data_IF_036132852836
#
_entry.id   IF_036132852836
#
_cell.length_a   1.000
_cell.length_b   1.000
_cell.length_c   1.000
_cell.angle_alpha   90.00
_cell.angle_beta   90.00
_cell.angle_gamma   90.00
#
_symmetry.space_group_name_H-M   'P 1'
#
loop_
_entity.id
_entity.type
_entity.pdbx_description
1 polymer ?
#
# COMPACT_ATOMS: atom_id res chain seq x y z
N UNK A 1 6.07 14.85 19.98
CA UNK A 1 5.25 15.46 18.58
C UNK A 1 5.15 16.44 18.25
N UNK A 2 5.11 17.26 17.59
CA UNK A 2 4.52 18.83 17.37
C UNK A 2 3.35 18.87 17.21
N UNK A 3 2.00 19.26 17.71
CA UNK A 3 0.65 18.95 17.29
C UNK A 3 0.77 18.88 15.81
N UNK A 4 1.01 19.39 15.23
CA UNK A 4 0.91 19.85 13.61
C UNK A 4 1.41 18.43 12.89
N UNK A 5 1.95 17.75 13.47
CA UNK A 5 2.98 16.14 12.84
C UNK A 5 1.79 15.61 12.97
N UNK A 6 1.24 15.27 13.74
CA UNK A 6 0.46 14.48 14.64
C UNK A 6 -0.95 14.40 13.64
N UNK A 7 -1.50 14.98 13.56
CA UNK A 7 -2.53 16.20 12.31
C UNK A 7 -2.63 15.98 11.33
N UNK A 8 -1.13 16.11 10.72
CA UNK A 8 -0.84 15.73 9.17
C UNK A 8 -1.20 14.07 8.93
N UNK A 9 -0.44 13.23 9.89
CA UNK A 9 -0.08 11.98 9.38
C UNK A 9 -1.78 11.34 9.97
N UNK A 10 -2.65 12.12 10.72
CA UNK A 10 -3.87 11.72 10.92
C UNK A 10 -5.13 12.06 9.80
N UNK A 11 -4.29 13.09 8.86
CA UNK A 11 -5.28 13.36 7.89
C UNK A 11 -4.64 12.24 6.49
N UNK A 12 -3.38 11.90 6.43
CA UNK A 12 -2.98 11.20 5.73
C UNK A 12 -3.75 10.14 6.36
N UNK A 13 -3.41 9.13 7.19
CA UNK A 13 -4.31 8.09 7.43
C UNK A 13 -6.07 7.89 7.08
N UNK A 14 -6.54 8.91 7.24
CA UNK A 14 -7.93 9.24 6.98
C UNK A 14 -8.19 8.93 5.41
N UNK A 15 -7.05 9.54 4.64
CA UNK A 15 -7.27 9.81 3.05
C UNK A 15 -6.78 8.67 2.59
N UNK A 16 -5.91 7.59 3.77
CA UNK A 16 -5.28 6.16 2.90
C UNK A 16 -7.08 5.54 3.58
N UNK A 17 -7.82 5.08 4.42
CA UNK A 17 -8.97 4.85 5.10
C UNK A 17 -10.22 5.05 3.66
N UNK A 18 -10.35 6.44 3.31
CA UNK A 18 -11.25 6.54 2.29
C UNK A 18 -11.05 6.15 1.14
N UNK A 19 -10.00 5.86 0.32
CA UNK A 19 -9.30 5.56 -0.50
C UNK A 19 -9.32 4.10 -0.83
N UNK A 20 -9.02 3.43 0.74
CA UNK A 20 -9.71 1.92 0.74
C UNK A 20 -10.97 1.92 0.69
N UNK A 21 -11.64 2.40 0.57
CA UNK A 21 -13.44 2.67 0.94
C UNK A 21 -13.96 2.54 -0.15
N UNK A 22 -13.29 3.03 -0.62
CA UNK A 22 -13.82 3.93 -2.26
C UNK A 22 -13.41 2.33 -3.06
N UNK A 23 -12.03 2.16 -2.94
CA UNK A 23 -11.51 0.89 -3.72
C UNK A 23 -12.44 -0.71 -3.40
N UNK A 24 -13.50 -0.61 -2.27
CA UNK A 24 -14.34 -1.50 -2.72
C UNK A 24 -15.43 -1.43 -3.04
N UNK A 25 -15.86 -0.10 -3.82
CA UNK A 25 -16.72 0.08 -4.83
C UNK A 25 -16.45 -0.35 -6.29
N UNK A 26 -14.94 -0.37 -6.35
CA UNK A 26 -14.58 -0.92 -7.72
C UNK A 26 -14.66 -1.95 -7.97
N UNK A 27 -15.51 -2.57 -9.27
CA UNK A 27 -16.04 -3.74 -9.51
C UNK A 27 -14.58 -4.50 -9.39
N UNK A 28 -14.63 -5.56 -8.17
CA UNK A 28 -13.80 -6.62 -7.98
C UNK A 28 -13.27 -7.42 -9.15
N UNK A 29 -11.91 -7.69 -9.66
CA UNK A 29 -12.09 -8.32 -10.79
C UNK A 29 -11.87 -9.76 -9.62
N UNK A 30 -12.70 -10.60 -9.56
CA UNK A 30 -12.80 -12.14 -8.66
C UNK A 30 -11.54 -12.62 -9.63
N UNK A 31 -10.37 -11.84 -9.39
CA UNK A 31 -9.44 -13.01 -10.00
C UNK A 31 -8.90 -14.05 -8.64
N UNK A 32 -8.81 -13.22 -7.34
CA UNK A 32 -8.67 -13.96 -6.19
C UNK A 32 -9.35 -12.98 -5.10
N UNK A 33 -10.19 -14.18 -4.04
CA UNK A 33 -10.78 -13.12 -2.91
C UNK A 33 -9.68 -12.49 -1.80
N UNK A 34 -10.07 -11.51 -1.60
CA UNK A 34 -8.97 -10.07 -0.89
C UNK A 34 -8.31 -9.41 -1.56
N UNK A 35 -7.49 -9.87 -2.78
CA UNK A 35 -6.45 -8.59 -3.78
C UNK A 35 -7.54 -7.33 -4.07
N UNK A 36 -6.90 -6.43 -3.81
CA UNK A 36 -7.11 -5.05 -4.18
C UNK A 36 -6.16 -4.13 -4.69
N UNK A 37 -7.01 -3.51 -5.62
CA UNK A 37 -6.09 -2.60 -6.47
C UNK A 37 -4.72 -1.22 -6.04
N UNK A 38 -4.63 -1.56 -4.59
CA UNK A 38 -3.78 -1.02 -3.96
C UNK A 38 -4.12 0.62 -3.93
N UNK A 39 -5.02 1.08 -4.30
CA UNK A 39 -5.52 2.39 -4.40
C UNK A 39 -4.91 3.46 -3.01
N UNK A 40 -5.46 2.44 -1.61
CA UNK A 40 -5.34 2.85 -0.53
C UNK A 40 -3.56 3.47 0.15
N UNK A 41 -2.86 2.81 -0.81
CA UNK A 41 -0.66 3.04 -0.64
C UNK A 41 -0.47 4.18 -1.11
N UNK A 42 -1.59 5.27 -1.83
CA UNK A 42 -1.00 5.70 -2.63
C UNK A 42 -0.57 7.11 -1.47
N UNK A 43 -0.92 7.34 0.03
CA UNK A 43 -0.77 8.03 0.82
C UNK A 43 0.55 7.61 1.55
N UNK A 44 0.55 5.93 1.66
CA UNK A 44 1.72 5.15 2.22
C UNK A 44 3.17 5.93 1.39
N UNK A 45 2.95 5.08 -0.04
CA UNK A 45 4.09 5.96 -1.24
C UNK A 45 4.65 7.06 -0.88
N UNK A 46 3.60 8.31 -1.15
CA UNK A 46 3.46 9.54 -0.73
C UNK A 46 4.81 9.81 0.79
N UNK A 47 4.32 8.74 1.70
CA UNK A 47 4.97 9.12 3.06
C UNK A 47 6.61 8.54 2.86
N UNK A 48 6.64 7.75 1.79
CA UNK A 48 8.16 6.54 1.73
C UNK A 48 9.23 8.25 0.93
N UNK A 49 8.44 9.14 0.14
CA UNK A 49 9.27 9.83 -0.27
C UNK A 49 9.25 11.16 0.29
N UNK A 50 8.23 11.57 1.25
CA UNK A 50 8.36 12.82 1.71
C UNK A 50 8.18 13.08 3.45
N UNK A 51 8.29 11.64 3.48
CA UNK A 51 8.24 11.48 5.13
C UNK A 51 9.56 10.53 5.66
N UNK A 52 9.42 10.38 7.02
CA UNK A 52 9.85 9.50 7.53
C UNK A 52 9.72 7.75 7.10
N UNK A 53 10.40 7.33 7.08
CA UNK A 53 10.31 5.67 6.72
C UNK A 53 9.09 4.69 8.31
N UNK A 54 9.66 5.50 9.05
CA UNK A 54 8.90 5.06 10.41
C UNK A 54 7.29 5.65 10.44
N UNK A 55 7.34 6.79 9.41
CA UNK A 55 5.99 7.08 9.00
C UNK A 55 4.54 6.85 8.02
N UNK A 56 5.40 6.26 7.40
CA UNK A 56 5.01 5.09 6.41
C UNK A 56 4.38 3.60 6.86
N UNK A 57 5.15 3.36 7.74
CA UNK A 57 4.38 2.09 8.60
C UNK A 57 3.59 2.52 9.33
N UNK A 58 3.47 3.34 9.99
CA UNK A 58 2.51 4.10 11.02
C UNK A 58 1.00 4.24 10.16
N UNK A 59 0.93 5.02 9.00
CA UNK A 59 -0.04 5.11 8.43
C UNK A 59 -0.38 4.14 7.97
N UNK A 60 0.28 2.66 7.10
CA UNK A 60 -0.48 1.79 6.71
C UNK A 60 -0.90 0.91 7.96
N UNK A 61 -0.16 0.40 8.98
CA UNK A 61 -0.29 -0.15 10.41
C UNK A 61 -1.62 0.75 10.66
N UNK A 62 -1.64 1.85 11.49
CA UNK A 62 -3.63 2.10 11.97
C UNK A 62 -4.39 2.10 10.48
N UNK A 63 -4.22 2.24 9.42
CA UNK A 63 -4.87 2.33 8.78
C UNK A 63 -5.50 1.31 8.48
N UNK A 64 -5.02 -0.07 8.63
CA UNK A 64 -5.45 -1.70 8.68
C UNK A 64 -5.54 -2.20 9.65
N UNK A 65 -5.12 -1.64 11.07
CA UNK A 65 -6.06 -1.93 12.33
C UNK A 65 -7.51 -1.19 12.32
N UNK A 66 -7.10 -0.03 12.22
CA UNK A 66 -9.16 0.80 11.91
C UNK A 66 -10.02 -0.05 11.09
N UNK A 67 -9.78 0.03 9.88
CA UNK A 67 -10.77 -0.59 8.64
C UNK A 67 -10.58 -2.21 9.39
N UNK A 68 -9.87 -3.25 9.98
CA UNK A 68 -10.23 -4.20 10.43
C UNK A 68 -11.25 -4.59 11.84
N UNK A 69 -11.20 -3.52 12.51
CA UNK A 69 -11.81 -2.96 13.33
C UNK A 69 -13.46 -2.82 12.87
N UNK A 70 -13.29 -1.91 11.84
CA UNK A 70 -15.13 -1.03 11.20
C UNK A 70 -15.38 -2.52 10.74
N UNK A 71 -14.72 -3.01 10.13
CA UNK A 71 -15.39 -4.37 8.97
C UNK A 71 -15.55 -5.46 9.55
N UNK A 72 -14.93 -5.62 10.50
CA UNK A 72 -14.65 -7.18 11.35
C UNK A 72 -14.33 -8.73 10.08
N UNK A 73 -13.20 -7.75 9.70
CA UNK A 73 -12.48 -9.28 8.47
C UNK A 73 -11.41 -9.35 8.81
N UNK A 74 -10.72 -10.68 9.86
CA UNK A 74 -9.75 -11.18 9.90
C UNK A 74 -8.59 -11.81 8.86
N UNK A 75 -9.19 -12.09 7.67
CA UNK A 75 -8.63 -12.34 6.77
C UNK A 75 -8.05 -11.50 5.77
N UNK A 76 -9.10 -10.26 5.62
CA UNK A 76 -8.42 -9.02 5.09
C UNK A 76 -7.67 -8.70 6.05
N UNK A 77 -7.70 -8.48 7.27
CA UNK A 77 -6.58 -7.86 8.18
C UNK A 77 -5.29 -8.91 7.23
N UNK A 78 -4.79 -10.07 7.54
CA UNK A 78 -3.83 -10.74 7.85
C UNK A 78 -3.59 -10.67 5.81
N UNK A 79 -3.77 -10.34 5.04
CA UNK A 79 -3.93 -9.96 3.50
C UNK A 79 -3.18 -8.87 3.60
N UNK A 80 -3.79 -7.52 4.15
CA UNK A 80 -3.41 -5.86 3.98
C UNK A 80 -2.17 -5.83 5.25
N UNK A 81 -1.67 -6.80 6.31
CA UNK A 81 -0.68 -6.65 6.81
C UNK A 81 0.75 -7.07 6.11
N UNK A 82 0.25 -8.06 5.53
CA UNK A 82 1.22 -9.33 4.95
C UNK A 82 1.57 -8.77 3.52
N UNK A 83 0.68 -8.08 3.00
CA UNK A 83 1.17 -7.45 1.50
C UNK A 83 1.68 -5.85 1.88
N UNK A 84 1.08 -5.32 2.70
CA UNK A 84 1.84 -3.48 3.03
C UNK A 84 3.16 -4.08 3.64
N UNK A 85 3.31 -5.02 4.20
CA UNK A 85 4.74 -4.92 5.19
C UNK A 85 5.55 -5.33 3.99
N UNK A 86 5.86 -6.58 3.11
CA UNK A 86 6.07 -6.78 1.99
C UNK A 86 6.60 -5.67 1.04
N UNK A 87 5.21 -5.29 0.98
CA UNK A 87 5.36 -3.47 -0.24
C UNK A 87 6.11 -2.56 0.45
N UNK A 88 6.17 -2.17 1.49
CA UNK A 88 6.92 -1.19 2.69
C UNK A 88 8.43 -1.65 2.48
N UNK A 89 8.75 -2.79 2.93
CA UNK A 89 10.22 -3.55 3.05
C UNK A 89 10.37 -2.81 1.41
N UNK A 90 10.37 -3.31 0.69
CA UNK A 90 10.95 -3.74 -0.94
C UNK A 90 11.28 -2.35 -1.06
N UNK A 91 10.14 -1.29 -1.32
CA UNK A 91 9.91 -0.17 -1.69
C UNK A 91 11.14 0.59 -0.98
N UNK A 92 11.19 0.50 0.20
CA UNK A 92 12.70 1.28 1.41
C UNK A 92 13.65 0.87 0.66
N UNK A 93 14.03 -0.25 0.33
CA UNK A 93 15.23 -1.43 0.08
C UNK A 93 15.53 -0.67 -1.55
N UNK A 94 14.74 -0.70 -2.55
CA UNK A 94 14.82 0.22 -3.60
C UNK A 94 15.10 1.32 -3.78
N UNK A 95 14.60 2.17 -2.45
CA UNK A 95 14.70 3.64 -2.16
C UNK A 95 16.32 3.92 -2.24
N UNK A 96 16.75 3.09 -1.18
CA UNK A 96 17.97 3.11 -0.58
C UNK A 96 19.27 2.44 -1.97
N UNK A 97 18.59 1.92 -2.65
CA UNK A 97 19.76 1.73 -3.90
C UNK A 97 20.09 2.67 -4.90
N UNK A 98 18.93 3.34 -5.07
CA UNK A 98 19.14 5.28 -5.68
C UNK A 98 19.19 4.83 -7.47
N UNK A 99 18.93 3.17 -7.77
CA UNK A 99 19.12 2.99 -9.42
C UNK A 99 17.24 3.00 -9.93
N UNK A 100 16.43 3.31 -8.54
CA UNK A 100 14.73 3.26 -9.32
C UNK A 100 14.56 4.27 -9.20
N UNK A 101 13.89 5.17 -10.47
CA UNK A 101 12.93 6.47 -10.16
C UNK A 101 11.62 5.88 -9.76
N UNK A 102 10.67 6.83 -9.03
CA UNK A 102 9.63 7.01 -8.29
C UNK A 102 8.69 5.74 -8.47
N UNK A 103 8.50 5.75 -10.21
CA UNK A 103 7.80 4.84 -10.70
C UNK A 103 8.25 3.76 -10.19
N UNK A 104 9.40 3.50 -10.88
CA UNK A 104 9.55 2.19 -10.24
C UNK A 104 9.55 1.31 -9.37
N UNK A 105 10.08 2.03 -7.87
CA UNK A 105 9.77 2.15 -6.64
C UNK A 105 8.22 1.77 -6.40
N UNK A 106 7.40 2.38 -7.58
CA UNK A 106 5.89 1.79 -7.30
C UNK A 106 5.85 0.98 -7.78
N UNK A 107 6.05 0.68 -8.66
CA UNK A 107 5.59 -0.76 -9.47
C UNK A 107 6.86 -1.87 -8.27
N UNK A 108 7.62 -1.97 -8.03
CA UNK A 108 7.91 -2.94 -6.89
C UNK A 108 7.08 -3.06 -6.18
N UNK A 109 6.51 -2.19 -5.53
CA UNK A 109 5.46 -1.65 -4.70
C UNK A 109 4.53 -2.68 -4.48
N UNK A 110 3.64 -2.27 -5.83
CA UNK A 110 2.39 -2.65 -6.31
C UNK A 110 2.49 -4.61 -6.31
N UNK A 111 3.47 -4.80 -7.03
CA UNK A 111 3.56 -6.70 -7.76
C UNK A 111 4.01 -6.89 -6.05
N UNK A 112 5.19 -6.63 -5.03
CA UNK A 112 5.37 -6.96 -3.42
C UNK A 112 3.92 -6.75 -3.00
N UNK A 113 3.33 -6.39 -2.93
CA UNK A 113 1.95 -6.06 -2.24
C UNK A 113 1.21 -7.42 -2.08
N UNK A 114 0.83 -7.30 -3.86
CA UNK A 114 0.11 -8.71 -4.09
C UNK A 114 0.92 -9.96 -4.06
N UNK A 115 2.08 -9.87 -4.06
CA UNK A 115 2.84 -11.31 -3.48
C UNK A 115 2.96 -11.45 -2.44
N UNK A 116 2.99 -10.53 -1.28
CA UNK A 116 2.43 -10.61 -0.18
C UNK A 116 1.57 -11.31 0.20
N UNK A 117 0.07 -10.78 -0.12
CA UNK A 117 -1.13 -11.51 -0.27
C UNK A 117 -1.18 -12.39 -0.80
N UNK A 118 -0.62 -13.09 -1.66
CA UNK A 118 -0.92 -14.46 -2.26
C UNK A 118 -0.12 -15.65 -1.19
N UNK A 119 0.87 -15.16 -0.67
CA UNK A 119 1.74 -15.96 -0.11
C UNK A 119 0.78 -16.00 1.49
N UNK A 120 0.29 -15.64 1.95
CA UNK A 120 -0.44 -15.73 3.12
C UNK A 120 -1.59 -16.26 2.38
N UNK A 121 -2.14 -16.00 1.19
CA UNK A 121 -3.42 -16.62 1.00
C UNK A 121 -3.13 -18.16 0.53
N UNK A 122 -2.15 -18.73 0.67
CA UNK A 122 -1.55 -20.25 -0.08
C UNK A 122 -1.27 -20.97 1.44
N UNK A 123 -1.08 -19.88 2.40
CA UNK A 123 -0.15 -20.54 3.26
C UNK A 123 -1.83 -20.50 4.47
N UNK A 124 -2.83 -19.79 4.02
CA UNK A 124 -4.16 -20.10 5.18
C UNK A 124 -5.09 -21.39 4.30
N UNK A 125 -5.08 -21.46 2.90
CA UNK A 125 -6.04 -21.72 2.16
C UNK A 125 -5.47 -23.10 2.03
N UNK A 126 -4.17 -23.57 2.35
CA UNK A 126 -2.95 -24.97 1.70
C UNK A 126 -3.26 -25.29 0.91
N UNK A 127 -3.50 -24.27 -0.37
CA UNK A 127 -3.79 -24.57 -1.64
C UNK A 127 -2.75 -23.70 -2.50
N UNK A 128 -1.82 -24.47 -3.06
CA UNK A 128 -0.61 -24.07 -3.79
C UNK A 128 -0.97 -23.82 -5.00
N UNK A 129 -2.42 -23.88 -5.65
CA UNK A 129 -3.02 -23.62 -6.89
C UNK A 129 -2.95 -22.05 -6.83
N UNK A 130 -2.87 -21.50 -5.76
CA UNK A 130 -3.08 -19.95 -6.22
C UNK A 130 -1.87 -18.81 -6.88
N UNK A 131 -0.69 -19.77 -6.59
CA UNK A 131 0.08 -19.40 -7.38
C UNK A 131 -0.13 -19.14 -8.99
N UNK A 132 -0.85 -20.10 -9.68
CA UNK A 132 -1.13 -19.81 -10.95
C UNK A 132 -1.94 -18.05 -10.99
N UNK A 133 -2.14 -17.58 -9.98
CA UNK A 133 -3.01 -16.10 -9.94
C UNK A 133 -1.48 -15.28 -10.37
N UNK A 134 -0.38 -15.69 -9.96
CA UNK A 134 0.85 -14.71 -9.91
C UNK A 134 1.11 -14.35 -11.15
N UNK A 135 1.68 -14.49 -12.26
CA UNK A 135 0.96 -14.00 -13.22
C UNK A 135 0.16 -12.56 -13.71
N UNK A 136 -0.94 -13.16 -13.25
CA UNK A 136 -2.13 -11.78 -13.80
C UNK A 136 -1.86 -10.78 -12.34
N UNK A 137 -1.87 -11.11 -11.01
CA UNK A 137 -1.22 -10.45 -10.11
C UNK A 137 -0.11 -9.60 -10.27
N UNK A 138 0.80 -10.00 -11.41
CA UNK A 138 2.41 -9.32 -11.71
C UNK A 138 1.63 -8.07 -12.35
N UNK A 139 0.82 -8.73 -13.34
CA UNK A 139 0.43 -7.39 -14.53
C UNK A 139 -0.54 -6.51 -13.84
N UNK A 140 -1.21 -6.94 -12.96
CA UNK A 140 -2.41 -6.16 -12.23
C UNK A 140 -1.45 -4.97 -11.37
N UNK A 141 -0.30 -5.77 -10.40
CA UNK A 141 0.43 -4.92 -9.51
C UNK A 141 1.19 -4.16 -10.76
N UNK A 142 1.76 -4.50 -11.76
CA UNK A 142 2.60 -2.97 -12.41
C UNK A 142 1.49 -2.22 -12.75
N UNK A 143 0.72 -2.83 -13.73
CA UNK A 143 -0.23 -1.16 -13.68
C UNK A 143 -1.04 -0.24 -12.79
N UNK A 144 -1.44 -1.02 -11.72
CA UNK A 144 -1.67 -0.75 -10.08
C UNK A 144 -0.87 0.42 -9.84
N UNK A 145 0.49 -0.19 -9.60
CA UNK A 145 2.28 0.84 -9.41
C UNK A 145 1.99 1.84 -10.04
N UNK A 146 1.85 2.05 -11.70
CA UNK A 146 2.14 2.55 -12.53
C UNK A 146 1.09 4.02 -12.27
N UNK A 147 -0.15 3.76 -12.19
CA UNK A 147 -1.15 4.57 -11.38
C UNK A 147 -0.54 5.09 -10.29
N UNK A 148 -0.53 4.90 -9.34
CA UNK A 148 -0.43 5.14 -8.19
C UNK A 148 1.29 5.58 -7.86
N UNK A 149 2.24 5.57 -8.83
CA UNK A 149 3.34 6.08 -8.91
C UNK A 149 3.64 7.26 -9.87
N UNK A 150 2.60 7.53 -10.78
CA UNK A 150 2.63 8.65 -11.48
C UNK A 150 1.64 9.37 -10.45
N UNK A 151 0.59 9.45 -10.11
CA UNK A 151 0.18 10.38 -8.93
C UNK A 151 0.72 10.62 -7.51
N UNK A 152 1.65 9.61 -7.35
CA UNK A 152 2.69 9.93 -6.42
C UNK A 152 3.81 10.92 -6.33
N UNK A 153 4.59 10.80 -7.82
CA UNK A 153 5.23 12.10 -8.56
C UNK A 153 4.50 13.19 -8.47
N UNK A 154 3.44 13.46 -8.88
CA UNK A 154 2.34 14.31 -8.79
C UNK A 154 2.35 15.33 -7.74
N UNK A 155 1.91 14.20 -6.49
CA UNK A 155 2.19 14.67 -5.26
C UNK A 155 2.77 15.27 -4.85
N UNK A 156 4.14 14.21 -4.80
CA UNK A 156 5.58 14.67 -4.02
C UNK A 156 6.11 16.25 -4.77
N UNK A 157 5.77 16.45 -6.09
CA UNK A 157 6.32 17.46 -6.84
C UNK A 157 5.46 18.65 -6.05
N UNK A 158 4.03 18.62 -5.91
CA UNK A 158 3.42 19.83 -5.39
C UNK A 158 3.39 20.24 -3.92
N UNK A 159 3.07 19.23 -3.24
CA UNK A 159 2.97 18.91 -1.65
C UNK A 159 4.01 19.51 -1.23
N UNK A 160 4.25 20.77 -0.57
CA UNK A 160 5.14 20.95 0.55
C UNK A 160 5.16 20.65 2.07
N UNK A 161 6.08 20.45 2.98
CA UNK A 161 5.63 20.04 3.72
C UNK A 161 5.25 20.93 4.84
N UNK A 162 4.31 20.41 5.77
CA UNK A 162 4.27 21.41 7.16
C UNK A 162 5.78 22.25 7.30
N UNK A 163 6.30 22.88 7.75
CA UNK A 163 7.37 22.69 8.36
C UNK A 163 7.54 23.18 9.63
N UNK A 164 8.70 22.16 10.28
CA UNK A 164 9.01 21.59 11.37
C UNK A 164 9.00 22.06 12.51
N UNK A 165 8.46 23.57 12.59
CA UNK A 165 8.82 25.05 13.45
C UNK A 165 8.27 24.44 14.57
#
# INVERSE_FOLDING_TARGET
MKTKRITFLAMLIAISMILSYLESFLPQIYIVPGIKLGLANIPVMFAIFKLKPSDALIISGIRILLLSMLFRNFLSFLFSITGGLMSIGLMLLCKKMKFFSILGISVVGGVSHNLGQILIAVFIANTPGLFFYLPILIVSGTLAGIAIGLICNLLVNRIQLPSSD
#
